data_IF_985062929615
#
_entry.id   IF_985062929615
#
_cell.length_a   1.000
_cell.length_b   1.000
_cell.length_c   1.000
_cell.angle_alpha   90.00
_cell.angle_beta   90.00
_cell.angle_gamma   90.00
#
_symmetry.space_group_name_H-M   'P 1'
#
loop_
_entity.id
_entity.type
_entity.pdbx_description
1 polymer ?
#
# COMPACT_ATOMS: atom_id res chain seq x y z
N UNK A 1 10.48 -27.77 7.34
CA UNK A 1 10.36 -26.00 6.96
C UNK A 1 9.20 -25.62 7.57
N UNK A 2 8.91 -24.13 7.99
CA UNK A 2 7.43 -23.91 8.48
C UNK A 2 7.42 -23.14 7.12
N UNK A 3 6.69 -23.45 6.41
CA UNK A 3 6.12 -22.43 5.19
C UNK A 3 4.94 -21.75 4.86
N UNK A 4 3.91 -21.29 6.34
CA UNK A 4 2.74 -21.20 5.90
C UNK A 4 3.06 -19.47 6.34
N UNK A 5 2.77 -18.43 5.42
CA UNK A 5 2.24 -17.20 5.49
C UNK A 5 1.16 -16.68 6.13
N UNK A 6 1.07 -16.14 7.01
CA UNK A 6 -0.52 -15.64 7.12
C UNK A 6 -0.67 -14.14 7.76
N UNK A 7 -1.35 -13.38 7.41
CA UNK A 7 -1.39 -11.69 7.36
C UNK A 7 -1.76 -11.61 8.86
N UNK A 8 -0.94 -10.81 9.85
CA UNK A 8 -1.09 -9.76 10.79
C UNK A 8 -1.11 -8.33 10.65
N UNK A 9 -1.41 -7.86 12.59
CA UNK A 9 -1.51 -6.30 12.67
C UNK A 9 -2.90 -5.90 11.81
N UNK A 10 -3.68 -6.58 12.29
CA UNK A 10 -5.22 -6.03 11.86
C UNK A 10 -5.83 -4.61 12.81
N UNK A 11 -4.70 -3.17 13.50
CA UNK A 11 -5.09 -2.68 14.37
C UNK A 11 -5.42 -1.60 13.48
N UNK A 12 -5.69 -1.35 12.51
CA UNK A 12 -6.16 -0.32 11.06
C UNK A 12 -6.95 -0.82 10.26
N UNK A 13 -7.92 -2.43 10.52
CA UNK A 13 -8.11 -2.88 9.86
C UNK A 13 -10.13 -2.25 10.00
N UNK A 14 -10.75 -1.82 9.37
CA UNK A 14 -12.28 -1.99 9.43
C UNK A 14 -13.42 -2.70 8.98
N UNK A 15 -14.37 -2.76 9.76
CA UNK A 15 -15.41 -3.54 9.18
C UNK A 15 -16.49 -2.76 8.14
N UNK A 16 -16.43 -3.23 7.06
CA UNK A 16 -17.24 -2.56 5.96
C UNK A 16 -18.55 -3.11 5.53
N UNK A 17 -19.23 -3.77 6.53
CA UNK A 17 -20.45 -4.58 6.34
C UNK A 17 -21.58 -3.45 6.36
N UNK A 18 -21.43 -2.05 6.59
CA UNK A 18 -22.58 -1.23 6.45
C UNK A 18 -22.21 -0.53 5.03
N UNK A 19 -21.16 0.07 4.48
CA UNK A 19 -20.54 0.84 3.46
C UNK A 19 -19.61 0.25 2.92
N UNK A 20 -19.22 -0.12 1.61
CA UNK A 20 -18.57 -0.33 0.67
C UNK A 20 -16.99 0.25 0.61
N UNK A 21 -16.77 1.13 1.51
CA UNK A 21 -15.36 2.30 1.55
C UNK A 21 -15.67 2.79 3.04
N UNK A 22 -14.33 3.16 3.37
CA UNK A 22 -13.93 3.70 4.56
C UNK A 22 -13.38 4.92 4.21
N UNK A 23 -13.56 5.75 4.61
CA UNK A 23 -13.58 7.57 4.96
C UNK A 23 -12.86 7.70 5.69
N UNK A 24 -11.50 8.16 6.23
CA UNK A 24 -10.47 9.04 7.04
C UNK A 24 -10.88 10.44 6.86
N UNK A 25 -11.48 11.08 7.73
CA UNK A 25 -12.30 12.10 7.72
C UNK A 25 -10.53 12.62 8.20
N UNK A 26 -10.44 13.72 7.35
CA UNK A 26 -9.26 14.91 8.04
C UNK A 26 -9.28 16.03 9.10
N UNK A 27 -10.59 15.63 9.52
CA UNK A 27 -10.64 16.55 10.67
C UNK A 27 -11.58 15.53 11.62
N UNK A 28 -10.82 14.56 12.84
CA UNK A 28 -10.98 14.36 13.96
C UNK A 28 -10.42 15.38 15.13
N UNK A 29 -10.87 15.86 15.59
CA UNK A 29 -10.34 16.90 16.56
C UNK A 29 -9.40 15.39 17.82
N UNK A 30 -9.79 14.93 17.51
CA UNK A 30 -8.53 13.49 17.77
C UNK A 30 -7.93 12.88 16.69
N UNK A 31 -7.75 13.44 15.46
CA UNK A 31 -6.73 12.73 14.71
C UNK A 31 -5.45 13.01 15.17
N UNK A 32 -4.61 12.14 15.74
CA UNK A 32 -3.55 11.32 15.94
C UNK A 32 -2.73 11.10 14.69
N UNK A 33 -1.80 11.66 14.69
CA UNK A 33 -1.19 11.26 13.33
C UNK A 33 -0.98 10.19 13.13
N UNK A 34 -2.11 9.58 11.89
CA UNK A 34 -2.53 7.80 12.13
C UNK A 34 -1.14 7.87 11.19
N UNK A 35 -0.15 7.02 11.35
CA UNK A 35 0.80 6.35 10.83
C UNK A 35 0.58 5.64 9.58
N UNK A 36 0.41 6.47 8.39
CA UNK A 36 -0.30 5.01 7.27
C UNK A 36 0.86 4.96 6.69
N UNK A 37 0.49 3.65 5.79
CA UNK A 37 2.25 2.90 5.28
C UNK A 37 1.56 3.54 3.72
N UNK A 38 2.58 4.74 3.59
CA UNK A 38 2.16 5.55 2.06
C UNK A 38 2.82 5.07 0.83
N UNK A 39 3.42 3.96 0.92
CA UNK A 39 4.37 3.43 -0.07
C UNK A 39 3.38 2.27 -0.97
N UNK A 40 2.88 1.97 -0.05
CA UNK A 40 1.70 0.47 0.18
C UNK A 40 -0.01 1.27 -0.58
N UNK A 41 0.20 2.44 -0.21
CA UNK A 41 -1.27 3.29 -0.29
C UNK A 41 -1.54 2.95 -2.00
N UNK A 42 -2.87 2.74 -2.40
CA UNK A 42 -3.26 3.71 -4.00
C UNK A 42 -3.41 5.11 -3.37
N UNK A 43 -3.67 5.91 -5.02
CA UNK A 43 -3.44 7.22 -4.78
C UNK A 43 -4.81 7.42 -4.29
N UNK A 44 -6.15 6.86 -4.40
CA UNK A 44 -7.12 7.76 -4.22
C UNK A 44 -7.22 7.20 -2.27
N UNK A 45 -6.41 6.54 -1.74
CA UNK A 45 -6.27 6.27 -0.11
C UNK A 45 -5.64 7.78 0.21
N UNK A 46 -4.44 7.66 -0.98
CA UNK A 46 -3.16 9.06 -0.34
C UNK A 46 -4.50 10.13 -0.09
N UNK A 47 -4.99 10.65 -1.56
CA UNK A 47 -5.37 11.71 -1.62
C UNK A 47 -6.60 12.17 -1.06
N UNK A 48 -7.66 11.08 -1.14
CA UNK A 48 -9.15 11.09 -0.70
C UNK A 48 -9.02 10.77 0.71
N UNK A 49 -8.21 9.63 1.09
CA UNK A 49 -8.75 8.96 2.39
C UNK A 49 -9.84 7.96 2.36
N UNK A 50 -9.58 7.27 0.83
CA UNK A 50 -10.51 6.33 0.89
C UNK A 50 -10.02 5.17 1.01
N UNK A 51 -10.48 4.13 1.39
CA UNK A 51 -10.39 2.59 1.73
C UNK A 51 -11.36 1.68 0.74
N UNK A 52 -11.25 0.73 0.55
CA UNK A 52 -11.62 -0.49 0.39
C UNK A 52 -11.36 -1.73 -0.01
N UNK A 53 -11.69 -2.83 -0.65
CA UNK A 53 -11.44 -3.80 -1.40
C UNK A 53 -9.99 -3.69 -2.20
N UNK A 54 -10.44 -2.68 -3.35
CA UNK A 54 -9.29 -2.36 -4.19
C UNK A 54 -8.26 -1.52 -3.89
N UNK A 55 -8.47 -0.89 -2.36
CA UNK A 55 -7.01 -0.39 -1.87
C UNK A 55 -6.27 -1.27 -1.54
N UNK A 56 -7.08 -2.23 -0.59
CA UNK A 56 -6.29 -3.66 -0.41
C UNK A 56 -5.35 -4.58 -1.37
N UNK A 57 -6.14 -4.90 -2.60
CA UNK A 57 -5.82 -5.48 -4.03
C UNK A 57 -4.15 -4.95 -4.29
N UNK A 58 -3.99 -3.06 -3.99
CA UNK A 58 -3.24 -2.45 -4.41
C UNK A 58 -2.21 -2.62 -3.20
N UNK A 59 -1.97 -2.75 -2.21
CA UNK A 59 -1.19 -2.76 -1.08
C UNK A 59 -0.76 -4.47 -1.23
N UNK A 60 -2.07 -5.33 -1.81
CA UNK A 60 -1.03 -6.62 -1.82
C UNK A 60 -0.18 -6.71 -3.11
N UNK A 61 -0.76 -5.88 -4.29
CA UNK A 61 0.33 -5.89 -5.46
C UNK A 61 1.81 -5.06 -4.53
N UNK A 62 1.67 -4.52 -4.02
CA UNK A 62 2.79 -4.24 -3.44
C UNK A 62 3.67 -4.87 -2.79
N UNK A 63 2.71 -5.47 -1.83
CA UNK A 63 3.55 -6.88 -1.11
C UNK A 63 4.15 -7.61 -1.75
N UNK A 64 3.26 -8.32 -2.80
CA UNK A 64 3.82 -9.59 -3.91
C UNK A 64 5.15 -8.83 -4.81
N UNK A 65 5.31 -7.41 -4.96
CA UNK A 65 6.84 -6.97 -5.28
C UNK A 65 7.63 -7.16 -4.75
N UNK A 66 7.41 -6.63 -3.62
CA UNK A 66 8.37 -7.11 -2.02
C UNK A 66 8.98 -8.35 -2.19
N UNK A 67 8.14 -9.65 -1.68
CA UNK A 67 8.48 -10.40 -1.96
C UNK A 67 9.48 -11.57 -3.44
N UNK A 68 9.15 -11.05 -4.59
CA UNK A 68 9.84 -10.67 -6.12
C UNK A 68 11.24 -10.35 -5.99
N UNK A 69 11.19 -9.41 -5.19
CA UNK A 69 12.20 -8.52 -5.14
C UNK A 69 13.53 -9.13 -3.92
N UNK A 70 12.78 -9.77 -2.91
CA UNK A 70 13.51 -10.47 -1.45
C UNK A 70 13.98 -9.25 -0.74
N UNK A 71 13.07 -8.39 -0.59
CA UNK A 71 12.41 -7.51 0.18
C UNK A 71 13.40 -6.26 0.06
N UNK A 72 13.04 -5.91 -1.34
CA UNK A 72 13.34 -4.19 -1.23
C UNK A 72 12.77 -3.09 -0.83
N UNK A 73 12.75 -1.99 -0.49
CA UNK A 73 11.52 -0.77 -0.23
C UNK A 73 11.47 -0.50 -1.51
N UNK A 74 9.91 -0.50 -1.39
CA UNK A 74 9.18 -0.25 -2.72
C UNK A 74 9.40 2.03 -2.91
N UNK A 75 9.50 1.91 -3.79
CA UNK A 75 10.03 3.47 -4.83
C UNK A 75 11.02 4.07 -3.93
N UNK A 76 11.66 3.03 -3.87
CA UNK A 76 13.44 3.66 -3.27
C UNK A 76 14.09 4.87 -3.77
N UNK A 77 14.38 5.88 -2.63
CA UNK A 77 14.42 7.10 -2.94
C UNK A 77 13.65 7.98 -3.54
N UNK A 78 12.77 7.60 -3.27
CA UNK A 78 11.12 8.82 -3.78
C UNK A 78 10.74 8.78 -2.41
N UNK A 79 10.50 10.34 -1.79
CA UNK A 79 9.71 10.90 -0.86
C UNK A 79 8.30 10.69 -0.71
N UNK A 80 7.68 9.99 0.69
CA UNK A 80 6.47 9.71 0.85
C UNK A 80 5.38 11.72 0.07
N UNK A 81 6.17 12.36 0.20
CA UNK A 81 5.27 13.64 -0.43
C UNK A 81 5.19 13.66 -1.57
N UNK A 82 6.64 13.19 -2.43
CA UNK A 82 6.54 13.46 -4.18
C UNK A 82 6.01 11.67 -4.50
N UNK A 83 5.63 11.18 -3.94
CA UNK A 83 4.86 9.21 -4.08
C UNK A 83 3.30 10.14 -5.13
N UNK A 84 2.30 10.48 -4.35
CA UNK A 84 1.45 11.33 -5.14
C UNK A 84 1.61 12.02 -6.34
N UNK A 85 2.38 12.36 -6.79
CA UNK A 85 2.83 13.23 -7.91
C UNK A 85 3.21 12.12 -9.00
N UNK A 86 4.17 11.49 -8.47
CA UNK A 86 4.59 10.00 -9.30
C UNK A 86 3.32 9.49 -9.59
N UNK A 87 2.58 8.87 -8.74
CA UNK A 87 1.68 7.32 -9.35
C UNK A 87 0.67 8.59 -9.89
N UNK A 88 0.20 9.75 -9.91
CA UNK A 88 -0.50 10.52 -11.11
C UNK A 88 -0.30 10.86 -12.18
N UNK A 89 1.03 10.69 -12.47
CA UNK A 89 1.67 10.38 -13.68
C UNK A 89 1.56 8.91 -14.21
N UNK A 90 1.23 8.16 -13.78
CA UNK A 90 0.95 6.63 -14.33
C UNK A 90 2.26 6.09 -13.75
N UNK A 91 3.46 6.13 -13.08
CA UNK A 91 4.67 5.72 -12.60
C UNK A 91 4.35 4.63 -11.91
N UNK A 92 4.49 3.18 -11.82
CA UNK A 92 4.48 1.88 -11.18
C UNK A 92 5.93 1.72 -10.80
N UNK A 93 5.99 1.07 -10.07
CA UNK A 93 7.13 0.08 -9.64
C UNK A 93 8.02 -0.82 -10.36
N UNK A 94 9.18 -0.65 -10.59
CA UNK A 94 9.50 -1.56 -12.19
C UNK A 94 9.28 -2.63 -11.75
N UNK A 95 9.64 -3.47 -12.81
CA UNK A 95 9.28 -4.81 -12.43
C UNK A 95 10.18 -6.16 -12.18
N UNK A 96 9.67 -6.79 -11.35
CA UNK A 96 10.47 -7.26 -10.08
C UNK A 96 11.52 -8.40 -10.38
N UNK A 97 10.98 -8.83 -11.63
CA UNK A 97 12.03 -9.91 -12.49
C UNK A 97 12.09 -9.34 -13.67
N UNK A 98 13.74 -8.88 -13.88
CA UNK A 98 14.41 -8.59 -14.91
C UNK A 98 15.20 -9.73 -15.36
N UNK A 99 15.86 -10.31 -14.35
CA UNK A 99 17.05 -11.33 -15.06
C UNK A 99 17.71 -12.97 -14.35
N UNK A 100 16.75 -13.53 -13.58
CA UNK A 100 17.77 -14.34 -12.83
C UNK A 100 17.42 -16.00 -12.22
N UNK A 101 16.35 -16.06 -13.35
CA UNK A 101 15.92 -17.50 -13.64
C UNK A 101 15.93 -17.91 -14.45
N UNK A 102 16.82 -17.74 -15.46
CA UNK A 102 17.45 -18.73 -16.65
C UNK A 102 18.54 -18.80 -16.83
N UNK A 103 19.85 -19.24 -15.61
CA UNK A 103 20.97 -19.52 -15.57
C UNK A 103 20.96 -20.98 -14.60
#
# INVERSE_FOLDING_TARGET
>A
MCGTVKVADFGLSEDMYSTNYFRQGKSSVDAVETKVPIRWMPLESIEEGLYNEKSDVWSYGVTVWEIFTCGKVPYHGISCMALPRLLRAGEHLEKALQHRLLR
#
